data_IF_360670069648
#
_entry.id   IF_360670069648
#
_cell.length_a   1.000
_cell.length_b   1.000
_cell.length_c   1.000
_cell.angle_alpha   90.00
_cell.angle_beta   90.00
_cell.angle_gamma   90.00
#
_symmetry.space_group_name_H-M   'P 1'
#
loop_
_entity.id
_entity.type
_entity.pdbx_description
1 polymer ?
#
# COMPACT_ATOMS: atom_id res chain seq x y z
N UNK A 1 14.32 4.52 13.00
CA UNK A 1 13.43 3.83 12.00
C UNK A 1 13.27 2.50 11.79
N UNK A 2 12.73 1.81 12.11
CA UNK A 2 13.47 0.11 11.69
C UNK A 2 12.43 -0.76 11.03
N UNK A 3 11.08 -0.81 11.41
CA UNK A 3 9.96 -2.02 10.74
C UNK A 3 9.13 -1.51 9.83
N UNK A 4 8.97 -0.52 9.53
CA UNK A 4 8.53 0.31 8.08
C UNK A 4 9.03 0.64 6.59
N UNK A 5 10.60 0.71 6.98
CA UNK A 5 11.02 0.49 6.11
C UNK A 5 12.02 -0.50 5.59
N UNK A 6 12.02 -1.84 6.10
CA UNK A 6 12.23 -2.77 6.12
C UNK A 6 10.76 -3.66 5.03
N UNK A 7 9.92 -3.38 5.53
CA UNK A 7 8.52 -3.66 5.13
C UNK A 7 8.81 -3.26 3.43
N UNK A 8 9.02 -1.45 2.99
CA UNK A 8 8.78 -0.95 2.57
C UNK A 8 10.08 -1.60 1.27
N UNK A 9 10.95 -2.37 1.92
CA UNK A 9 11.90 -2.82 0.87
C UNK A 9 11.68 -4.10 0.41
N UNK A 10 11.03 -4.82 1.05
CA UNK A 10 10.46 -5.92 0.89
C UNK A 10 9.46 -6.01 -0.44
N UNK A 11 8.44 -4.68 0.16
CA UNK A 11 7.51 -4.69 -1.15
C UNK A 11 7.67 -4.28 -2.20
N UNK A 12 8.90 -3.71 -2.47
CA UNK A 12 9.80 -3.08 -3.53
C UNK A 12 10.51 -4.27 -4.20
N UNK A 13 11.37 -5.14 -3.37
CA UNK A 13 11.74 -6.41 -4.41
C UNK A 13 10.48 -7.07 -4.75
N UNK A 14 10.03 -7.24 -3.91
CA UNK A 14 8.53 -8.12 -4.47
C UNK A 14 7.95 -7.91 -6.06
N UNK A 15 8.42 -6.07 -5.99
CA UNK A 15 7.97 -5.51 -7.45
C UNK A 15 5.84 -4.98 -7.49
N UNK A 16 5.90 -4.91 -6.01
CA UNK A 16 4.15 -4.47 -5.96
C UNK A 16 4.22 -2.86 -6.39
N UNK A 17 3.42 -2.89 -7.01
CA UNK A 17 2.63 -1.12 -7.83
C UNK A 17 2.15 -0.68 -6.34
N UNK A 18 0.89 -1.35 -5.56
CA UNK A 18 0.14 -0.81 -4.64
C UNK A 18 -0.27 -1.48 -3.89
N UNK A 19 -0.89 -0.89 -2.41
CA UNK A 19 -0.57 -1.20 -0.87
C UNK A 19 -2.04 -0.83 -0.97
N UNK A 20 -3.05 -1.73 0.04
CA UNK A 20 -4.02 -1.50 0.53
C UNK A 20 -4.25 -1.47 1.74
N UNK A 21 -4.39 -0.45 2.44
CA UNK A 21 -4.59 -0.63 4.14
C UNK A 21 -5.54 0.32 4.60
N UNK A 22 -5.97 -0.39 6.00
CA UNK A 22 -7.08 0.88 6.46
C UNK A 22 -6.21 1.80 7.19
N UNK A 23 -5.50 1.91 7.55
CA UNK A 23 -4.40 3.29 8.22
C UNK A 23 -3.00 3.13 7.25
N UNK A 24 -2.26 4.11 7.26
CA UNK A 24 -1.07 3.91 7.20
C UNK A 24 -0.36 5.29 8.30
N UNK A 25 0.67 4.85 8.67
CA UNK A 25 1.32 5.77 9.70
C UNK A 25 2.28 6.71 8.29
N UNK A 26 3.14 8.06 8.99
CA UNK A 26 3.70 8.71 8.11
C UNK A 26 4.88 8.01 7.86
N UNK A 27 5.84 7.11 8.28
CA UNK A 27 7.01 6.99 8.69
C UNK A 27 6.94 5.70 6.96
N UNK A 28 5.80 4.83 7.22
CA UNK A 28 5.70 4.11 5.83
C UNK A 28 5.35 4.51 4.83
N UNK A 29 4.43 5.44 4.43
CA UNK A 29 3.96 6.13 3.83
C UNK A 29 5.20 6.77 2.46
N UNK A 30 5.76 7.32 3.51
CA UNK A 30 7.25 8.18 3.03
C UNK A 30 8.28 7.40 2.38
N UNK A 31 8.37 5.78 3.12
CA UNK A 31 9.33 4.82 2.49
C UNK A 31 8.75 4.40 1.48
N UNK A 32 7.30 4.20 1.48
CA UNK A 32 6.61 3.78 0.00
C UNK A 32 6.75 4.05 -1.31
N UNK A 33 6.07 5.63 -1.25
CA UNK A 33 6.17 6.31 -2.34
C UNK A 33 7.57 7.06 -2.28
N UNK A 34 8.65 6.83 -2.03
CA UNK A 34 10.02 6.82 -2.40
C UNK A 34 10.83 5.81 -3.34
N UNK A 35 9.87 4.74 -3.41
CA UNK A 35 10.02 3.67 -4.03
C UNK A 35 9.01 3.41 -4.88
N UNK A 36 8.20 4.87 -5.05
CA UNK A 36 7.58 4.66 -6.40
C UNK A 36 5.82 3.25 -5.92
N UNK A 37 5.93 3.35 -4.90
CA UNK A 37 4.89 2.17 -4.62
C UNK A 37 3.49 3.22 -3.89
N UNK A 38 2.23 2.89 -4.39
CA UNK A 38 1.21 3.65 -4.43
C UNK A 38 0.41 3.17 -3.16
N UNK A 39 0.00 3.80 -2.57
CA UNK A 39 -0.46 3.83 -0.97
C UNK A 39 -2.17 3.79 -1.29
N UNK A 40 -3.10 3.35 -1.06
CA UNK A 40 -4.72 3.93 -0.86
C UNK A 40 -5.04 2.98 0.44
N UNK A 41 -5.94 4.31 1.19
CA UNK A 41 -6.41 3.84 1.97
C UNK A 41 -8.00 3.47 1.97
N UNK A 42 -8.46 2.31 2.80
CA UNK A 42 -9.32 1.89 2.53
C UNK A 42 -10.16 1.66 4.17
N UNK A 43 -10.83 1.85 4.32
CA UNK A 43 -11.40 1.62 5.54
C UNK A 43 -13.11 1.37 6.20
N UNK A 44 -13.40 0.49 6.73
CA UNK A 44 -14.85 -0.26 6.74
C UNK A 44 -15.12 -1.17 6.21
N UNK A 45 -14.74 -1.51 4.91
CA UNK A 45 -14.46 -2.52 4.02
C UNK A 45 -13.29 -3.87 4.47
N UNK A 46 -13.94 -4.57 3.60
CA UNK A 46 -12.96 -6.25 3.58
C UNK A 46 -12.22 -6.08 2.18
N UNK A 47 -11.58 -6.96 2.15
CA UNK A 47 -10.42 -6.71 1.63
C UNK A 47 -10.95 -7.49 0.00
N UNK A 48 -11.83 -8.25 -0.41
CA UNK A 48 -12.36 -8.19 -0.99
C UNK A 48 -13.00 -7.26 -1.92
N UNK A 49 -13.80 -6.67 -1.10
CA UNK A 49 -14.46 -5.07 -1.60
C UNK A 49 -13.37 -4.48 -1.95
N UNK A 50 -12.58 -4.20 -1.25
CA UNK A 50 -10.68 -3.44 -1.34
C UNK A 50 -10.67 -4.04 -2.82
N UNK A 51 -10.46 -4.71 -3.23
CA UNK A 51 -9.96 -5.65 -4.66
C UNK A 51 -11.15 -5.02 -5.75
N UNK A 52 -12.45 -5.14 -5.49
CA UNK A 52 -13.26 -5.09 -6.50
C UNK A 52 -13.40 -3.17 -6.93
N UNK A 53 -13.47 -2.85 -5.70
CA UNK A 53 -13.35 -1.27 -5.79
C UNK A 53 -12.01 -1.11 -6.81
N UNK A 54 -10.62 -1.41 -6.91
CA UNK A 54 -9.52 -1.36 -7.32
C UNK A 54 -9.96 -1.71 -8.85
N UNK A 55 -10.33 -3.01 -8.88
CA UNK A 55 -10.45 -3.51 -10.24
C UNK A 55 -11.25 -2.70 -11.31
N UNK A 56 -12.65 -1.94 -10.67
CA UNK A 56 -13.04 -1.24 -11.24
C UNK A 56 -13.06 -0.04 -11.52
N UNK A 57 -11.88 0.62 -10.85
CA UNK A 57 -11.17 1.85 -11.33
C UNK A 57 -10.12 1.84 -12.18
N UNK A 58 -9.35 0.56 -12.61
CA UNK A 58 -8.75 0.60 -13.89
C UNK A 58 -9.35 -0.57 -15.08
N UNK A 59 -9.81 0.31 -16.00
CA UNK A 59 -10.60 -0.52 -16.77
C UNK A 59 -9.46 -0.80 -17.46
#
# INVERSE_FOLDING_TARGET
GGAGFAVAEMLSDEKIKMIVSGQFGLNIMNALESKGIQCKEMSGITAKEALREIEEQNP
#
